data_IF_773042537183
#
_entry.id   IF_773042537183
#
_cell.length_a   1.000
_cell.length_b   1.000
_cell.length_c   1.000
_cell.angle_alpha   90.00
_cell.angle_beta   90.00
_cell.angle_gamma   90.00
#
_symmetry.space_group_name_H-M   'P 1'
#
loop_
_entity.id
_entity.type
_entity.pdbx_description
1 polymer ?
#
# COMPACT_ATOMS: atom_id res chain seq x y z
N UNK A 1 0.09 16.95 8.68
CA UNK A 1 0.69 16.11 7.37
C UNK A 1 1.97 16.03 7.59
N UNK A 2 3.39 17.39 7.48
CA UNK A 2 4.58 17.12 7.36
C UNK A 2 5.24 15.81 7.96
N UNK A 3 5.12 15.40 9.16
CA UNK A 3 5.95 14.45 9.73
C UNK A 3 5.71 12.98 9.29
N UNK A 4 4.06 13.23 8.60
CA UNK A 4 3.50 12.04 8.03
C UNK A 4 4.44 11.84 6.34
N UNK A 5 4.71 12.76 5.70
CA UNK A 5 5.50 12.67 4.28
C UNK A 5 6.99 12.83 4.52
N UNK A 6 7.53 13.47 5.86
CA UNK A 6 9.09 13.06 5.85
C UNK A 6 9.15 11.41 6.38
N UNK A 7 7.85 10.71 7.16
CA UNK A 7 8.55 9.25 7.04
C UNK A 7 8.08 8.30 6.00
N UNK A 8 7.03 8.77 5.22
CA UNK A 8 6.99 8.42 3.90
C UNK A 8 7.71 8.31 2.72
N UNK A 9 8.81 9.62 3.07
CA UNK A 9 9.30 9.47 2.11
C UNK A 9 11.24 8.72 2.39
N UNK A 10 10.97 9.04 3.99
CA UNK A 10 12.25 8.26 4.54
C UNK A 10 12.14 6.61 4.08
N UNK A 11 11.01 6.43 3.83
CA UNK A 11 10.67 4.50 3.77
C UNK A 11 10.73 4.73 1.98
N UNK A 12 10.48 5.53 1.26
CA UNK A 12 10.67 5.62 -0.10
C UNK A 12 12.02 6.04 -0.79
N UNK A 13 12.95 6.77 0.04
CA UNK A 13 14.13 6.87 -0.03
C UNK A 13 15.21 5.48 -0.07
N UNK A 14 14.52 4.88 1.41
CA UNK A 14 15.92 3.08 1.79
C UNK A 14 15.13 2.30 0.73
N UNK A 15 13.69 2.38 0.64
CA UNK A 15 13.97 1.07 -0.76
C UNK A 15 14.11 1.56 -1.85
N UNK A 16 14.32 2.85 -2.39
CA UNK A 16 15.31 3.27 -3.73
C UNK A 16 16.58 2.64 -3.49
N UNK A 17 17.19 3.20 -2.98
CA UNK A 17 18.50 2.98 -2.16
C UNK A 17 19.09 1.62 -2.22
N UNK A 18 17.51 0.71 -1.70
CA UNK A 18 17.87 -0.84 -1.39
C UNK A 18 17.62 -1.63 -3.35
N UNK A 19 17.38 -0.96 -4.23
CA UNK A 19 16.93 -1.27 -5.34
C UNK A 19 15.33 -2.36 -4.97
N UNK A 20 14.62 -1.79 -3.65
CA UNK A 20 13.11 -2.01 -4.28
C UNK A 20 12.55 -1.37 -4.92
N UNK A 21 11.86 -2.53 -5.92
CA UNK A 21 10.62 -1.37 -6.77
C UNK A 21 9.63 -0.85 -6.20
N UNK A 22 9.59 0.25 -6.30
CA UNK A 22 8.42 1.25 -5.40
C UNK A 22 6.91 1.53 -6.76
N UNK A 23 5.72 1.19 -6.91
CA UNK A 23 4.97 2.13 -7.42
C UNK A 23 5.30 3.62 -7.99
N UNK A 24 4.58 4.48 -9.16
CA UNK A 24 4.97 5.66 -9.08
C UNK A 24 4.28 6.18 -8.50
N UNK A 25 3.84 5.85 -7.44
CA UNK A 25 2.44 6.88 -6.53
C UNK A 25 1.19 6.47 -6.96
N UNK A 26 0.29 5.67 -5.67
CA UNK A 26 -1.08 5.65 -6.52
C UNK A 26 -2.02 7.13 -5.57
N UNK A 27 -3.27 6.70 -6.45
CA UNK A 27 -4.48 7.68 -6.14
C UNK A 27 -3.30 9.51 -5.92
N UNK A 28 -4.14 10.21 -5.36
CA UNK A 28 -3.72 11.62 -5.53
C UNK A 28 -2.18 12.33 -4.90
N UNK A 29 -1.74 11.07 -4.50
CA UNK A 29 -0.54 11.75 -3.90
C UNK A 29 0.46 12.09 -5.14
N UNK A 30 0.04 11.82 -6.62
CA UNK A 30 1.11 11.98 -7.86
C UNK A 30 0.18 14.09 -8.22
N UNK A 31 -0.46 14.26 -7.00
CA UNK A 31 -1.45 15.42 -7.44
C UNK A 31 -0.73 17.01 -6.50
N UNK A 32 0.27 16.21 -5.92
CA UNK A 32 1.20 17.57 -4.40
C UNK A 32 2.77 17.59 -5.45
N UNK A 33 3.17 19.06 -5.59
CA UNK A 33 4.37 19.21 -5.72
C UNK A 33 5.33 18.71 -4.75
N UNK A 34 4.68 19.14 -3.67
CA UNK A 34 6.17 18.64 -2.13
C UNK A 34 6.06 16.99 -2.05
N UNK A 35 5.02 16.26 -2.63
CA UNK A 35 5.38 14.20 -2.87
C UNK A 35 6.41 14.36 -4.12
N UNK A 36 6.41 14.94 -5.39
CA UNK A 36 7.27 15.30 -6.02
C UNK A 36 8.28 15.52 -5.88
N UNK A 37 9.06 16.41 -4.65
CA UNK A 37 9.87 17.29 -4.60
C UNK A 37 10.69 16.51 -3.50
N UNK A 38 9.86 15.46 -2.37
CA UNK A 38 10.50 14.42 -1.91
C UNK A 38 10.56 13.38 -2.17
N UNK A 39 10.73 13.16 -3.67
CA UNK A 39 11.27 12.09 -4.33
C UNK A 39 9.97 10.84 -3.71
N UNK A 40 8.80 11.43 -3.40
CA UNK A 40 7.86 10.00 -3.10
C UNK A 40 7.00 9.49 -4.15
N UNK A 41 6.97 10.26 -5.58
CA UNK A 41 6.22 10.29 -6.59
C UNK A 41 7.16 11.02 -8.04
N UNK A 42 7.54 10.31 -8.83
CA UNK A 42 8.11 10.92 -10.11
C UNK A 42 7.46 11.13 -10.96
N UNK A 43 6.01 11.24 -10.55
CA UNK A 43 4.81 12.24 -11.49
C UNK A 43 4.78 13.80 -11.16
N UNK A 44 5.40 14.57 -12.26
CA UNK A 44 5.16 16.01 -12.11
C UNK A 44 3.67 16.41 -11.94
N UNK A 45 3.42 17.00 -11.07
CA UNK A 45 1.92 17.62 -11.31
C UNK A 45 1.82 18.80 -12.14
N UNK A 46 2.38 19.55 -11.96
CA UNK A 46 2.54 20.89 -12.91
C UNK A 46 2.43 20.37 -14.48
N UNK A 47 3.50 19.38 -14.58
CA UNK A 47 3.11 18.53 -16.44
C UNK A 47 1.94 18.19 -16.71
N UNK A 48 1.36 17.77 -15.54
CA UNK A 48 -0.08 16.84 -15.67
C UNK A 48 -1.49 17.72 -15.10
N UNK A 49 -1.18 18.57 -15.03
CA UNK A 49 -1.91 19.40 -14.69
C UNK A 49 -2.96 19.00 -13.16
N UNK A 50 -2.45 18.23 -12.36
CA UNK A 50 -2.77 17.73 -11.15
C UNK A 50 -2.99 18.52 -10.15
N UNK A 51 -4.16 18.85 -9.61
CA UNK A 51 -4.72 19.72 -8.51
C UNK A 51 -4.52 19.05 -7.17
N UNK A 52 -3.67 20.24 -6.44
CA UNK A 52 -3.31 19.87 -5.15
C UNK A 52 -4.51 19.81 -3.73
N UNK A 53 -5.40 20.23 -4.30
CA UNK A 53 -7.04 19.82 -3.48
C UNK A 53 -7.08 18.86 -2.96
N UNK A 54 -6.97 17.84 -4.28
CA UNK A 54 -7.09 16.47 -4.60
C UNK A 54 -6.46 15.53 -3.50
N UNK A 55 -5.69 16.27 -3.76
CA UNK A 55 -4.66 15.56 -2.37
C UNK A 55 -4.83 16.00 -1.03
N UNK A 56 -5.51 16.85 -0.70
CA UNK A 56 -6.06 17.75 0.58
C UNK A 56 -7.06 17.12 0.93
N UNK A 57 -7.95 16.61 0.08
CA UNK A 57 -9.51 16.42 0.54
C UNK A 57 -9.35 14.45 0.14
N UNK A 58 -8.09 14.13 0.74
CA UNK A 58 -7.72 12.23 0.57
C UNK A 58 -7.52 12.47 2.03
N UNK A 59 -8.16 11.14 2.93
CA UNK A 59 -7.38 10.98 4.16
C UNK A 59 -6.58 10.00 4.20
N UNK A 60 -6.15 9.38 2.91
CA UNK A 60 -4.75 8.64 3.29
C UNK A 60 -3.98 9.11 1.47
N UNK A 61 -2.51 9.15 1.82
CA UNK A 61 -1.99 8.68 0.82
C UNK A 61 -1.42 6.88 0.57
N UNK A 62 -1.19 6.57 -0.22
CA UNK A 62 -1.08 4.84 -0.15
C UNK A 62 0.28 4.41 -1.23
N UNK A 63 1.17 4.26 -0.79
CA UNK A 63 2.44 3.50 -1.55
C UNK A 63 2.32 2.49 -1.83
N UNK A 64 2.29 1.97 -3.05
CA UNK A 64 2.89 0.67 -3.60
C UNK A 64 3.93 0.16 -3.51
N UNK A 65 4.29 -1.06 -2.45
CA UNK A 65 5.38 -1.21 -2.20
C UNK A 65 5.70 -3.23 -2.61
N UNK A 66 6.23 -3.48 -3.91
CA UNK A 66 6.55 -5.02 -4.17
C UNK A 66 6.05 -5.72 -3.09
N UNK A 67 5.35 -6.64 -3.39
CA UNK A 67 5.41 -7.64 -2.28
C UNK A 67 5.95 -8.78 -1.62
N UNK A 68 7.03 -8.86 -2.63
CA UNK A 68 8.15 -9.95 -2.45
C UNK A 68 9.55 -9.54 -1.54
N UNK A 69 9.48 -7.68 -1.65
CA UNK A 69 10.83 -7.62 -0.74
C UNK A 69 9.76 -6.98 0.29
N UNK A 70 8.40 -6.48 0.41
CA UNK A 70 7.81 -5.93 1.63
C UNK A 70 8.70 -6.28 2.82
N UNK A 71 8.87 -7.54 3.33
CA UNK A 71 9.23 -8.19 4.46
C UNK A 71 10.84 -7.19 4.70
N UNK A 72 11.78 -6.56 3.74
CA UNK A 72 12.85 -5.86 4.05
C UNK A 72 12.28 -4.67 4.72
N UNK A 73 11.52 -3.76 3.66
CA UNK A 73 10.54 -2.74 4.30
C UNK A 73 9.93 -2.54 5.70
N UNK A 74 9.43 -3.88 6.04
CA UNK A 74 8.97 -3.84 7.71
C UNK A 74 9.94 -3.98 8.64
N UNK A 75 11.38 -4.81 8.34
CA UNK A 75 12.17 -4.86 9.15
C UNK A 75 12.82 -3.42 9.21
N UNK A 76 13.13 -2.42 8.49
CA UNK A 76 13.82 -1.43 8.46
C UNK A 76 12.73 -0.75 9.22
N UNK A 77 11.20 -0.59 9.07
CA UNK A 77 10.34 -0.23 9.85
C UNK A 77 10.45 -0.33 11.55
N UNK A 78 10.42 -1.47 11.98
CA UNK A 78 10.51 -1.90 12.96
C UNK A 78 11.67 -1.96 13.78
N UNK A 79 13.35 -2.03 13.07
CA UNK A 79 14.13 -1.32 13.53
C UNK A 79 14.53 -0.07 13.85
N UNK A 80 13.75 0.77 13.05
CA UNK A 80 14.48 2.38 12.96
C UNK A 80 13.04 2.64 14.31
N UNK A 81 11.65 2.20 14.71
CA UNK A 81 10.55 2.81 15.07
C UNK A 81 10.09 2.10 16.43
N UNK A 82 10.60 0.84 16.62
CA UNK A 82 10.59 -0.36 17.55
C UNK A 82 9.52 -1.12 17.21
N UNK A 83 9.38 -2.42 17.79
CA UNK A 83 8.61 -3.53 17.68
C UNK A 83 7.30 -3.01 18.29
N UNK A 84 7.41 -2.55 19.15
CA UNK A 84 6.16 -1.93 20.14
C UNK A 84 5.54 -0.97 19.55
N UNK A 85 5.82 -0.28 18.71
CA UNK A 85 5.56 1.16 17.77
C UNK A 85 4.56 0.39 16.78
N UNK A 86 4.64 -0.85 15.93
CA UNK A 86 4.70 -1.39 14.76
C UNK A 86 3.91 -2.50 14.80
N UNK A 87 3.02 -2.28 13.88
CA UNK A 87 1.75 -3.69 14.09
C UNK A 87 1.61 -4.03 12.13
N UNK A 88 1.17 -5.00 11.71
CA UNK A 88 0.56 -5.20 10.70
C UNK A 88 -0.91 -5.44 10.55
N UNK A 89 -1.84 -4.49 9.52
CA UNK A 89 -3.09 -5.13 9.97
C UNK A 89 -3.44 -6.09 8.79
N UNK A 90 -4.43 -6.94 9.36
CA UNK A 90 -4.92 -7.98 9.14
C UNK A 90 -5.94 -7.91 8.18
N UNK A 91 -6.38 -8.56 7.06
CA UNK A 91 -7.75 -8.51 6.38
C UNK A 91 -8.39 -9.74 6.93
N UNK A 92 -9.65 -9.60 7.89
CA UNK A 92 -10.64 -10.62 7.67
C UNK A 92 -11.00 -11.39 6.44
N UNK A 93 -11.11 -12.58 6.13
CA UNK A 93 -12.19 -13.11 5.10
C UNK A 93 -13.30 -13.55 5.61
N UNK A 94 -14.02 -12.56 4.88
CA UNK A 94 -15.35 -13.07 5.16
C UNK A 94 -15.74 -14.87 4.13
N UNK A 95 -16.87 -15.19 4.67
CA UNK A 95 -17.57 -16.40 3.96
C UNK A 95 -18.00 -15.55 2.65
N UNK A 96 -17.50 -15.45 1.48
CA UNK A 96 -17.88 -15.12 0.41
C UNK A 96 -19.64 -16.61 -0.11
N UNK A 97 -20.56 -16.31 -0.64
CA UNK A 97 -21.36 -16.72 -1.43
C UNK A 97 -20.60 -17.93 -1.85
N UNK A 98 -19.92 -18.30 -3.12
CA UNK A 98 -19.34 -19.24 -3.66
C UNK A 98 -18.32 -20.12 -3.13
N UNK A 99 -17.63 -19.60 -2.51
CA UNK A 99 -16.97 -20.80 -1.30
C UNK A 99 -17.96 -21.25 -0.14
N UNK A 100 -18.16 -20.73 0.51
CA UNK A 100 -19.73 -21.41 1.36
C UNK A 100 -20.76 -22.14 0.95
N UNK A 101 -21.08 -22.46 -0.05
CA UNK A 101 -22.17 -22.86 -1.24
C UNK A 101 -21.14 -24.69 -1.15
N UNK A 102 -19.93 -24.16 -1.90
CA UNK A 102 -18.70 -25.43 -2.12
C UNK A 102 -18.75 -26.51 -0.81
N UNK A 103 -18.43 -25.29 0.47
CA UNK A 103 -17.91 -25.65 1.97
C UNK A 103 -19.47 -26.49 2.04
N UNK A 104 -20.37 -25.98 2.01
CA UNK A 104 -21.41 -26.75 2.59
C UNK A 104 -21.73 -28.18 1.80
N UNK A 105 -22.01 -27.87 0.56
CA UNK A 105 -22.07 -29.23 -0.54
C UNK A 105 -20.77 -30.11 0.21
N UNK A 106 -19.42 -30.12 0.38
CA UNK A 106 -18.68 -30.94 1.12
C UNK A 106 -18.81 -31.63 2.36
N UNK A 107 -19.88 -30.77 3.00
CA UNK A 107 -20.44 -31.21 3.89
C UNK A 107 -21.40 -32.23 3.86
N UNK A 108 -22.40 -31.69 3.07
CA UNK A 108 -23.41 -32.40 2.95
C UNK A 108 -22.43 -33.89 1.42
N UNK A 109 -21.64 -33.73 1.67
CA UNK A 109 -21.03 -35.29 0.47
C UNK A 109 -21.85 -34.80 -0.92
N UNK A 110 -22.54 -33.87 -1.19
CA UNK A 110 -22.52 -33.37 -2.06
C UNK A 110 -21.00 -33.52 -3.70
N UNK A 111 -21.75 -34.11 -4.73
CA UNK A 111 -20.26 -34.21 -5.39
C UNK A 111 -20.76 -33.03 -6.18
N UNK A 112 -19.65 -32.32 -6.33
CA UNK A 112 -19.39 -31.60 -7.37
C UNK A 112 -19.63 -31.93 -8.73
N UNK A 113 -20.66 -31.24 -9.26
CA UNK A 113 -21.42 -31.43 -10.53
C UNK A 113 -20.34 -31.44 -11.52
N UNK A 114 -19.76 -32.15 -12.20
CA UNK A 114 -18.81 -32.27 -13.36
C UNK A 114 -19.50 -30.90 -14.14
N UNK A 115 -18.92 -30.00 -15.04
CA UNK A 115 -18.99 -29.10 -16.44
C UNK A 115 -19.52 -30.22 -17.25
#
# INVERSE_FOLDING_TARGET
>A
MASYLLIVADLINYAKKKGIPIGPGRETTASSLVTYALDITDVDPLLHGLFFERFLNTEKTVIDVCMERRKEIFKYIVQKYGNEHTARVITLGEMCSRPLLKNVGKVLRVSPGSE
#
